data_IF_768773071401
#
_entry.id   IF_768773071401
#
_cell.length_a   1.000
_cell.length_b   1.000
_cell.length_c   1.000
_cell.angle_alpha   90.00
_cell.angle_beta   90.00
_cell.angle_gamma   90.00
#
_symmetry.space_group_name_H-M   'P 1'
#
loop_
_entity.id
_entity.type
_entity.pdbx_description
1 polymer ?
#
# COMPACT_ATOMS: atom_id res chain seq x y z
N UNK A 1 25.38 -16.79 8.30
CA UNK A 1 25.53 -15.88 6.87
C UNK A 1 23.84 -16.16 5.97
N UNK A 2 23.48 -17.49 6.48
CA UNK A 2 21.78 -17.54 6.05
C UNK A 2 20.71 -16.61 6.67
N UNK A 3 21.01 -17.08 7.68
CA UNK A 3 20.10 -15.73 8.64
C UNK A 3 20.10 -14.76 8.24
N UNK A 4 20.75 -13.99 8.24
CA UNK A 4 21.30 -12.56 8.32
C UNK A 4 20.26 -12.40 6.78
N UNK A 5 20.77 -13.22 5.70
CA UNK A 5 19.76 -12.76 4.39
C UNK A 5 18.64 -13.30 4.50
N UNK A 6 17.96 -14.00 5.22
CA UNK A 6 16.28 -14.34 5.33
C UNK A 6 15.95 -13.00 6.06
N UNK A 7 16.34 -12.12 7.00
CA UNK A 7 15.36 -11.22 8.02
C UNK A 7 15.79 -10.05 7.13
N UNK A 8 16.94 -9.91 6.28
CA UNK A 8 16.46 -8.78 5.00
C UNK A 8 16.38 -8.90 4.18
N UNK A 9 15.15 -10.09 3.66
CA UNK A 9 14.22 -10.14 2.28
C UNK A 9 13.39 -10.13 3.33
N UNK A 10 12.86 -10.24 4.38
CA UNK A 10 11.35 -10.37 5.53
C UNK A 10 11.59 -8.49 5.43
N UNK A 11 12.49 -7.82 6.17
CA UNK A 11 12.08 -6.56 5.69
C UNK A 11 11.71 -5.88 4.99
N UNK A 12 12.40 -6.52 3.65
CA UNK A 12 12.27 -5.72 1.92
C UNK A 12 10.39 -6.08 1.94
N UNK A 13 9.99 -7.30 2.00
CA UNK A 13 8.84 -7.58 1.76
C UNK A 13 7.53 -6.48 3.23
N UNK A 14 8.15 -6.62 4.29
CA UNK A 14 7.30 -5.81 5.31
C UNK A 14 7.41 -4.71 4.63
N UNK A 15 8.12 -3.44 4.04
CA UNK A 15 8.59 -2.50 3.80
C UNK A 15 7.75 -2.66 2.44
N UNK A 16 7.84 -3.38 1.86
CA UNK A 16 7.26 -3.54 0.43
C UNK A 16 5.53 -3.72 0.84
N UNK A 17 5.13 -4.21 1.67
CA UNK A 17 3.77 -4.12 1.79
C UNK A 17 3.40 -2.90 2.98
N UNK A 18 4.39 -1.95 3.13
CA UNK A 18 3.67 -0.33 3.79
C UNK A 18 3.88 0.52 3.02
N UNK A 19 4.41 0.34 1.75
CA UNK A 19 4.15 1.56 0.84
C UNK A 19 3.02 2.03 0.36
N UNK A 20 2.34 0.80 0.18
CA UNK A 20 0.64 0.58 -0.11
C UNK A 20 0.02 1.23 0.93
N UNK A 21 -0.26 0.52 2.21
CA UNK A 21 -0.82 0.99 2.71
C UNK A 21 -0.71 2.57 3.26
N UNK A 22 0.60 3.43 3.17
CA UNK A 22 0.99 4.38 3.01
C UNK A 22 0.55 5.62 2.06
N UNK A 23 -0.10 5.06 0.51
CA UNK A 23 -0.77 5.69 -0.18
C UNK A 23 -2.25 5.54 0.12
N UNK A 24 -2.44 4.26 0.88
CA UNK A 24 -4.26 4.53 0.75
C UNK A 24 -4.34 5.41 1.82
N UNK A 25 -3.60 5.90 3.16
CA UNK A 25 -3.91 6.87 4.16
C UNK A 25 -3.56 8.54 3.20
N UNK A 26 -2.66 8.71 2.23
CA UNK A 26 -2.82 9.80 1.43
C UNK A 26 -3.71 10.02 0.65
N UNK A 27 -3.64 9.52 0.00
CA UNK A 27 -5.32 9.45 -0.59
C UNK A 27 -6.30 9.57 -0.60
N UNK A 28 -7.09 9.25 0.83
CA UNK A 28 -7.91 9.15 1.66
C UNK A 28 -8.37 10.78 2.21
N UNK A 29 -6.86 10.98 2.68
CA UNK A 29 -6.73 12.64 3.27
C UNK A 29 -6.87 13.34 2.23
N UNK A 30 -6.14 12.98 0.62
CA UNK A 30 -6.44 13.61 -0.32
C UNK A 30 -8.06 13.79 -0.84
N UNK A 31 -8.60 12.88 -0.86
CA UNK A 31 -10.51 12.96 -0.55
C UNK A 31 -11.44 13.87 -0.10
N UNK A 32 -10.52 13.72 1.59
CA UNK A 32 -11.27 14.81 2.09
C UNK A 32 -11.05 16.05 1.82
N UNK A 33 -10.12 16.48 1.47
CA UNK A 33 -9.30 17.89 1.54
C UNK A 33 -9.91 18.41 -0.25
N UNK A 34 -9.93 17.47 -0.94
CA UNK A 34 -11.13 17.53 -2.26
C UNK A 34 -12.46 18.35 -1.62
N UNK A 35 -13.16 17.27 -1.29
CA UNK A 35 -14.88 17.36 -0.82
C UNK A 35 -15.36 18.74 -0.12
N UNK A 36 -14.16 19.17 1.23
CA UNK A 36 -13.78 20.04 1.97
C UNK A 36 -13.70 21.64 1.17
N UNK A 37 -12.79 21.62 0.07
CA UNK A 37 -12.01 22.51 -0.32
C UNK A 37 -12.99 22.86 -2.09
N UNK A 38 -13.93 22.00 -2.03
CA UNK A 38 -15.14 21.76 -3.72
C UNK A 38 -13.65 22.30 -4.79
N UNK A 39 -12.91 20.95 -4.53
CA UNK A 39 -12.21 20.72 -5.73
C UNK A 39 -12.97 19.95 -7.00
N UNK A 40 -12.31 20.20 -8.11
CA UNK A 40 -13.04 19.26 -9.71
C UNK A 40 -13.11 17.20 -8.55
N UNK A 41 -14.30 17.17 -8.60
CA UNK A 41 -14.82 16.03 -8.41
C UNK A 41 -14.12 14.50 -8.79
N UNK A 42 -13.68 14.47 -9.67
CA UNK A 42 -12.59 13.99 -10.76
C UNK A 42 -11.22 13.72 -10.38
N UNK A 43 -10.51 14.27 -9.04
CA UNK A 43 -9.62 14.12 -8.47
C UNK A 43 -9.84 13.27 -7.11
N UNK A 44 -11.26 13.26 -6.69
CA UNK A 44 -11.72 12.31 -5.62
C UNK A 44 -11.77 11.07 -6.57
N UNK A 45 -12.19 10.88 -7.73
CA UNK A 45 -12.11 9.46 -7.91
C UNK A 45 -11.28 8.81 -8.86
N UNK A 46 -9.94 9.80 -9.06
CA UNK A 46 -8.37 9.54 -9.74
C UNK A 46 -8.04 9.07 -7.91
N UNK A 47 -8.23 9.80 -6.93
CA UNK A 47 -7.68 8.85 -5.50
C UNK A 47 -8.66 7.64 -5.15
N UNK A 48 -9.46 7.59 -5.30
CA UNK A 48 -10.43 6.78 -4.76
C UNK A 48 -9.62 5.24 -5.76
N UNK A 49 -9.54 5.29 -7.22
CA UNK A 49 -8.80 4.45 -8.09
C UNK A 49 -7.36 3.43 -7.20
N UNK A 50 -6.43 4.76 -7.19
CA UNK A 50 -5.56 4.60 -6.46
C UNK A 50 -5.75 3.68 -4.98
N UNK A 51 -6.85 4.00 -3.81
CA UNK A 51 -6.71 3.40 -2.69
C UNK A 51 -7.26 1.88 -3.14
N UNK A 52 -8.03 1.59 -4.32
CA UNK A 52 -8.18 0.00 -4.76
C UNK A 52 -7.08 -0.46 -5.33
N UNK A 53 -6.41 0.42 -6.28
CA UNK A 53 -4.80 -0.18 -6.43
C UNK A 53 -4.56 -1.08 -5.61
N UNK A 54 -4.04 0.22 -4.23
CA UNK A 54 -2.89 -0.20 -3.29
C UNK A 54 -3.89 -1.21 -2.77
N UNK A 55 -5.14 -1.50 -2.32
CA UNK A 55 -5.83 -2.85 -1.55
C UNK A 55 -5.10 -3.58 -2.52
N UNK A 56 -5.41 -4.06 -3.67
CA UNK A 56 -4.84 -4.87 -4.66
C UNK A 56 -3.04 -5.43 -4.24
N UNK A 57 -2.25 -4.21 -4.63
CA UNK A 57 -0.99 -4.45 -4.17
C UNK A 57 -1.10 -4.85 -2.26
N UNK A 58 -1.57 -4.30 -1.55
CA UNK A 58 -1.66 -5.47 -0.33
C UNK A 58 -1.96 -6.27 -0.49
N UNK A 59 -2.58 -7.04 -0.94
CA UNK A 59 -3.11 -7.87 -0.98
C UNK A 59 -2.20 -9.26 -1.03
N UNK A 60 -1.58 -8.74 -2.63
CA UNK A 60 -0.19 -9.19 -2.96
C UNK A 60 1.06 -8.81 -2.32
N UNK A 61 1.38 -7.93 -1.92
CA UNK A 61 2.46 -8.14 -0.86
C UNK A 61 2.15 -8.59 0.66
N UNK A 62 0.96 -9.30 1.00
CA UNK A 62 0.88 -9.78 2.40
C UNK A 62 1.29 -11.44 1.50
N UNK A 63 0.38 -12.24 0.05
CA UNK A 63 0.74 -12.85 -0.05
C UNK A 63 2.39 -13.66 -0.42
N UNK A 64 3.10 -12.69 -1.04
CA UNK A 64 4.92 -12.72 -0.70
C UNK A 64 5.12 -13.02 0.47
N UNK A 65 4.50 -12.34 1.34
CA UNK A 65 5.04 -12.73 2.71
C UNK A 65 4.90 -14.05 3.45
N UNK A 66 3.54 -14.53 3.05
CA UNK A 66 2.92 -15.59 3.44
C UNK A 66 3.94 -16.66 2.83
N UNK A 67 3.98 -16.89 1.71
CA UNK A 67 4.89 -17.60 0.44
C UNK A 67 5.95 -17.33 1.07
N UNK A 68 6.52 -16.14 1.52
CA UNK A 68 8.08 -16.66 2.43
C UNK A 68 8.23 -17.25 3.43
N UNK A 69 7.24 -17.29 4.02
CA UNK A 69 7.25 -18.09 6.07
C UNK A 69 6.72 -19.50 5.68
N UNK A 70 6.15 -19.73 4.23
CA UNK A 70 5.65 -21.21 3.99
C UNK A 70 7.03 -21.61 3.07
N UNK A 71 8.38 -21.66 3.16
CA UNK A 71 9.21 -22.03 2.76
C UNK A 71 10.32 -22.89 3.67
#
# INVERSE_FOLDING_TARGET
>A
MSDEKEVNTLNKLVHDARAPLNRISMNAELIKLVLENDMPKDKALAALDKIISNCQQCSESLQNITDFNNK
#
